data_IF_360802389052
#
_entry.id   IF_360802389052
#
_cell.length_a   1.000
_cell.length_b   1.000
_cell.length_c   1.000
_cell.angle_alpha   90.00
_cell.angle_beta   90.00
_cell.angle_gamma   90.00
#
_symmetry.space_group_name_H-M   'P 1'
#
loop_
_entity.id
_entity.type
_entity.pdbx_description
1 polymer ?
#
# COMPACT_ATOMS: atom_id res chain seq x y z
N UNK A 1 20.02 -16.44 -37.25
CA UNK A 1 19.26 -15.28 -36.22
C UNK A 1 20.27 -15.21 -35.70
N UNK A 2 20.91 -13.81 -35.92
CA UNK A 2 22.00 -13.53 -34.22
C UNK A 2 21.18 -13.26 -33.04
N UNK A 3 21.41 -14.81 -32.07
CA UNK A 3 21.33 -14.09 -30.74
C UNK A 3 21.98 -13.11 -30.01
N UNK A 4 20.96 -12.30 -30.10
CA UNK A 4 21.63 -11.12 -28.87
C UNK A 4 22.14 -11.89 -28.22
N UNK A 5 23.30 -12.02 -27.64
CA UNK A 5 24.57 -12.30 -26.15
C UNK A 5 24.85 -11.45 -25.35
N UNK A 6 23.39 -10.76 -24.73
CA UNK A 6 23.34 -9.89 -23.34
C UNK A 6 24.32 -10.81 -22.10
N UNK A 7 25.56 -9.33 -22.03
CA UNK A 7 26.56 -9.67 -21.24
C UNK A 7 25.72 -9.53 -19.95
N UNK A 8 25.90 -10.23 -18.70
CA UNK A 8 24.90 -10.33 -17.79
C UNK A 8 24.68 -8.60 -16.60
N UNK A 9 25.86 -8.20 -17.35
CA UNK A 9 26.02 -6.32 -16.64
C UNK A 9 25.09 -5.52 -17.73
N UNK A 10 24.14 -6.07 -18.66
CA UNK A 10 23.52 -5.71 -19.22
C UNK A 10 21.88 -5.57 -19.40
N UNK A 11 22.00 -6.14 -18.57
CA UNK A 11 20.49 -7.07 -17.81
C UNK A 11 20.14 -5.84 -17.26
N UNK A 12 18.58 -5.40 -16.65
CA UNK A 12 18.06 -4.63 -16.02
C UNK A 12 18.49 -5.12 -14.14
N UNK A 13 18.30 -4.64 -13.53
CA UNK A 13 17.96 -4.78 -11.96
C UNK A 13 17.11 -5.80 -11.55
N UNK A 14 17.13 -7.28 -11.28
CA UNK A 14 15.70 -7.76 -10.91
C UNK A 14 14.79 -7.30 -9.86
N UNK A 15 13.56 -6.81 -10.80
CA UNK A 15 12.48 -6.62 -9.77
C UNK A 15 11.86 -7.62 -8.53
N UNK A 16 12.33 -6.16 -7.53
CA UNK A 16 11.75 -6.65 -5.62
C UNK A 16 10.44 -7.68 -5.47
N UNK A 17 11.48 -8.51 -5.35
CA UNK A 17 10.58 -10.32 -4.75
C UNK A 17 9.21 -10.20 -3.94
N UNK A 18 8.79 -9.12 -3.81
CA UNK A 18 7.65 -8.63 -2.81
C UNK A 18 6.48 -8.64 -4.00
N UNK A 19 6.33 -8.80 -4.74
CA UNK A 19 4.99 -8.51 -5.91
C UNK A 19 4.17 -7.67 -5.62
N UNK A 20 4.86 -6.29 -4.86
CA UNK A 20 3.55 -5.74 -3.99
C UNK A 20 2.96 -5.69 -2.53
N UNK A 21 3.23 -6.81 -2.49
CA UNK A 21 3.17 -7.16 -0.94
C UNK A 21 3.91 -6.28 -0.03
N UNK A 22 3.94 -4.84 -0.27
CA UNK A 22 4.90 -4.20 0.68
C UNK A 22 4.83 -4.19 1.96
N UNK A 23 5.46 -3.77 3.38
CA UNK A 23 4.22 -3.24 4.93
C UNK A 23 3.52 -1.73 4.59
N UNK A 24 4.14 -1.49 3.66
CA UNK A 24 3.41 -0.05 3.77
C UNK A 24 1.87 -0.28 3.27
N UNK A 25 2.12 -0.74 1.81
CA UNK A 25 1.21 -1.63 1.28
C UNK A 25 0.19 -2.29 2.11
N UNK A 26 0.29 -3.51 2.68
CA UNK A 26 -0.52 -4.55 3.69
C UNK A 26 -1.10 -3.45 4.75
N UNK A 27 -0.01 -2.26 4.95
CA UNK A 27 -0.89 -1.50 6.29
C UNK A 27 -2.05 -0.63 5.54
N UNK A 28 -1.72 -0.17 4.58
CA UNK A 28 -2.39 1.33 3.77
C UNK A 28 -4.21 0.18 3.79
N UNK A 29 -4.06 -1.39 3.03
CA UNK A 29 -5.03 -1.83 2.34
C UNK A 29 -5.59 -2.16 3.33
N UNK A 30 -5.12 -2.67 4.46
CA UNK A 30 -5.87 -3.21 5.88
C UNK A 30 -6.87 -1.97 6.37
N UNK A 31 -6.12 -0.82 6.77
CA UNK A 31 -6.48 0.12 7.41
C UNK A 31 -7.82 0.54 6.23
N UNK A 32 -7.83 1.22 5.07
CA UNK A 32 -8.76 1.23 4.44
C UNK A 32 -9.92 0.78 4.21
N UNK A 33 -9.33 -1.15 4.52
CA UNK A 33 -10.79 -2.03 4.55
C UNK A 33 -11.49 -2.02 5.62
N UNK A 34 -10.91 -1.68 7.00
CA UNK A 34 -11.23 -1.77 7.93
C UNK A 34 -11.72 -0.36 8.08
N UNK A 35 -11.99 0.80 7.73
CA UNK A 35 -12.50 1.90 7.51
C UNK A 35 -13.78 2.06 6.80
N UNK A 36 -13.81 1.49 5.39
CA UNK A 36 -14.56 1.14 4.77
C UNK A 36 -15.98 0.14 5.27
N UNK A 37 -15.10 -0.79 6.30
CA UNK A 37 -16.32 -1.20 7.22
C UNK A 37 -16.68 -1.07 7.86
N UNK A 38 -16.21 -0.48 8.92
CA UNK A 38 -16.70 0.63 9.86
C UNK A 38 -17.66 1.87 9.48
N UNK A 39 -17.37 2.59 8.08
CA UNK A 39 -18.34 3.72 7.28
C UNK A 39 -19.51 2.65 7.01
N UNK A 40 -19.47 1.76 6.15
CA UNK A 40 -20.78 1.26 6.02
C UNK A 40 -21.54 0.45 7.18
N UNK A 41 -21.19 -0.05 8.19
CA UNK A 41 -21.91 -0.47 9.78
C UNK A 41 -22.63 0.86 9.89
N UNK A 42 -21.80 2.58 9.57
CA UNK A 42 -22.53 3.60 9.88
C UNK A 42 -23.81 3.93 9.21
N UNK A 43 -23.60 4.04 8.24
CA UNK A 43 -25.06 3.50 6.94
C UNK A 43 -26.05 2.65 7.48
N UNK A 44 -25.65 1.54 7.61
CA UNK A 44 -26.36 0.41 7.94
C UNK A 44 -27.13 1.45 9.65
N UNK A 45 -26.88 1.80 10.66
CA UNK A 45 -27.48 2.27 11.71
C UNK A 45 -27.64 3.39 11.89
N UNK A 46 -27.84 4.48 10.51
CA UNK A 46 -27.91 5.51 10.26
C UNK A 46 -27.04 6.95 11.27
N UNK A 47 -26.01 6.79 11.81
CA UNK A 47 -25.06 6.73 12.56
C UNK A 47 -24.07 7.82 11.33
N UNK A 48 -24.41 9.17 11.43
CA UNK A 48 -23.22 9.94 11.09
C UNK A 48 -21.94 10.32 11.65
N UNK A 49 -21.67 9.88 12.94
CA UNK A 49 -20.73 9.81 13.96
C UNK A 49 -19.65 8.25 14.08
N UNK A 50 -20.33 7.52 13.24
CA UNK A 50 -19.65 6.23 13.11
C UNK A 50 -18.95 6.79 11.20
N UNK A 51 -20.14 6.62 10.60
CA UNK A 51 -19.63 6.88 8.78
C UNK A 51 -18.16 8.08 9.16
N UNK A 52 -18.50 9.02 10.08
CA UNK A 52 -17.33 10.47 10.38
C UNK A 52 -16.16 9.35 10.68
N UNK A 53 -15.83 8.21 11.74
CA UNK A 53 -14.88 7.38 12.40
C UNK A 53 -14.64 6.63 10.99
N UNK A 54 -15.27 5.88 10.18
CA UNK A 54 -14.54 5.08 9.28
C UNK A 54 -13.98 6.26 7.95
N UNK A 55 -14.55 7.44 7.76
CA UNK A 55 -13.46 7.93 7.10
C UNK A 55 -11.94 9.10 7.76
N UNK A 56 -12.39 8.82 8.94
CA UNK A 56 -10.77 9.46 9.94
C UNK A 56 -10.23 7.91 9.61
N UNK A 57 -10.69 6.55 9.46
CA UNK A 57 -9.77 5.63 9.75
C UNK A 57 -9.18 5.72 8.50
N UNK A 58 -9.71 5.80 7.34
CA UNK A 58 -9.22 6.02 5.32
C UNK A 58 -8.21 6.90 5.76
N UNK A 59 -8.28 7.98 6.24
CA UNK A 59 -7.36 9.29 5.97
C UNK A 59 -6.01 8.82 7.05
N UNK A 60 -6.34 8.03 8.14
CA UNK A 60 -5.09 7.81 8.89
C UNK A 60 -4.19 6.40 8.28
N UNK A 61 -4.79 5.29 7.62
CA UNK A 61 -4.58 4.79 6.98
C UNK A 61 -3.76 5.28 5.53
N UNK A 62 -4.17 6.49 5.08
CA UNK A 62 -3.54 7.04 3.85
C UNK A 62 -1.86 7.48 4.49
N UNK A 63 -2.43 8.34 6.01
CA UNK A 63 -1.03 8.80 6.24
C UNK A 63 -0.14 8.13 6.56
N UNK A 64 -0.21 7.13 7.12
CA UNK A 64 0.12 5.93 7.92
C UNK A 64 0.78 5.45 6.82
N UNK A 65 0.42 5.13 5.62
CA UNK A 65 1.03 4.49 4.76
C UNK A 65 2.00 5.11 3.87
N UNK A 66 1.51 6.54 3.73
CA UNK A 66 2.42 7.50 3.18
C UNK A 66 3.69 8.03 3.82
N UNK A 67 3.63 7.53 5.35
CA UNK A 67 4.90 7.43 6.62
C UNK A 67 5.70 6.34 6.63
N UNK A 68 5.12 4.86 6.04
CA UNK A 68 5.76 4.03 5.57
C UNK A 68 6.61 3.46 4.62
N UNK A 69 6.18 4.35 3.41
CA UNK A 69 6.52 4.36 2.33
C UNK A 69 7.51 5.45 2.28
N UNK A 70 7.36 6.79 2.90
CA UNK A 70 9.30 7.64 3.04
C UNK A 70 9.86 7.00 3.68
N UNK A 71 9.78 6.09 4.70
CA UNK A 71 11.01 5.16 5.45
C UNK A 71 11.45 3.94 4.63
N UNK A 72 11.14 3.68 3.72
CA UNK A 72 11.62 2.92 2.75
C UNK A 72 10.47 1.23 2.90
N UNK A 73 9.53 1.21 3.53
CA UNK A 73 9.22 0.06 3.82
C UNK A 73 7.61 0.14 2.41
N UNK A 74 7.82 0.48 1.94
CA UNK A 74 6.81 0.81 0.18
C UNK A 74 7.37 0.87 -0.89
N UNK A 75 8.85 0.14 -0.75
CA UNK A 75 9.61 -0.39 -1.41
C UNK A 75 11.08 0.04 -1.51
N UNK A 76 11.67 -0.72 -1.72
CA UNK A 76 13.67 0.01 -1.16
C UNK A 76 14.05 1.09 -2.24
N UNK A 77 14.59 1.95 -1.16
CA UNK A 77 15.85 2.90 -1.71
C UNK A 77 17.12 2.05 -1.83
N UNK A 78 17.46 2.25 -3.10
CA UNK A 78 18.98 1.55 -4.19
C UNK A 78 19.91 2.26 -2.95
N UNK A 79 20.80 1.79 -2.70
CA UNK A 79 22.01 2.42 -2.08
C UNK A 79 22.79 2.83 -3.89
#
# INVERSE_FOLDING_TARGET
MSSIHLEPDQLPDPANHNEGKTPAAWATNSGIVVGAIVGGVGFMIPSFAVVWAGAALVVAALIGGAVLRGLGYGQPIKK
#
